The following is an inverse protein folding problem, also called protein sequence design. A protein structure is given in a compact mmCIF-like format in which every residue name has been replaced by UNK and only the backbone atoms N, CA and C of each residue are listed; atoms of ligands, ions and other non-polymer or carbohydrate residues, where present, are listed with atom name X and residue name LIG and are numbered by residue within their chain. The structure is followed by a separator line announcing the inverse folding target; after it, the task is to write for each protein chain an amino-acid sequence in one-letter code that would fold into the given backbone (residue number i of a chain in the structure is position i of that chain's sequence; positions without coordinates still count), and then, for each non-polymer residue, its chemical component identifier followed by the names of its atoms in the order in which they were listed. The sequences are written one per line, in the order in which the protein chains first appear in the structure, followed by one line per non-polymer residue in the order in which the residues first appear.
data_IF_070948923456
#
_entry.id   IF_070948923456
#
_cell.length_a   1.000
_cell.length_b   1.000
_cell.length_c   1.000
_cell.angle_alpha   90.00
_cell.angle_beta   90.00
_cell.angle_gamma   90.00
#
_symmetry.space_group_name_H-M   'P 1'
#
loop_
_entity.id
_entity.type
_entity.pdbx_description
1 polymer ?
#
# COMPACT_ATOMS: atom_id res chain seq x y z
N UNK A 1 1.65 41.09 -17.91
CA UNK A 1 -0.12 40.63 -16.89
C UNK A 1 0.79 39.72 -16.16
N UNK A 2 0.48 39.68 -14.79
CA UNK A 2 0.65 39.97 -13.36
C UNK A 2 0.00 39.16 -12.32
N UNK A 3 0.59 38.51 -11.75
CA UNK A 3 -0.46 37.28 -10.67
C UNK A 3 -0.65 38.70 -9.75
N UNK A 4 -1.88 38.21 -9.26
CA UNK A 4 -2.55 39.49 -8.26
C UNK A 4 -3.23 38.32 -7.02
N UNK A 5 -2.83 39.16 -6.09
CA UNK A 5 -3.43 38.40 -4.27
C UNK A 5 -4.14 39.59 -3.66
N UNK A 6 -5.16 39.67 -3.54
CA UNK A 6 -6.41 40.36 -2.75
C UNK A 6 -5.90 41.89 -3.45
N UNK A 7 -5.85 42.02 -5.01
CA UNK A 7 -6.17 43.19 -5.53
C UNK A 7 -4.16 43.83 -5.58
N UNK A 8 -3.46 42.81 -5.15
CA UNK A 8 -2.32 43.91 -5.20
C UNK A 8 -1.23 42.95 -5.92
N UNK A 9 -0.25 43.64 -6.93
CA UNK A 9 0.47 42.52 -7.62
C UNK A 9 1.86 41.80 -7.25
N UNK A 10 2.26 41.23 -8.08
CA UNK A 10 3.37 40.16 -7.48
C UNK A 10 4.84 40.87 -8.38
N UNK A 11 5.41 41.31 -8.29
CA UNK A 11 6.85 41.71 -8.90
C UNK A 11 7.80 40.43 -9.22
N UNK A 12 7.96 40.57 -10.73
CA UNK A 12 8.35 39.65 -11.53
C UNK A 12 9.90 39.99 -11.09
N UNK A 13 11.42 38.84 -11.14
CA UNK A 13 12.84 38.59 -10.62
C UNK A 13 13.33 39.43 -11.97
N UNK A 14 12.56 39.63 -13.40
CA UNK A 14 13.31 39.90 -14.00
C UNK A 14 12.49 41.93 -14.52
N UNK A 15 11.92 42.52 -13.54
CA UNK A 15 11.21 43.54 -13.93
C UNK A 15 12.60 44.39 -13.26
N UNK A 16 12.78 45.54 -14.50
CA UNK A 16 14.38 46.02 -14.31
C UNK A 16 14.22 46.89 -12.91
N UNK A 17 15.23 46.65 -11.71
CA UNK A 17 15.15 47.53 -11.26
C UNK A 17 15.34 49.38 -11.71
N UNK A 18 14.57 49.89 -11.63
CA UNK A 18 14.22 50.75 -11.67
C UNK A 18 15.00 51.77 -10.70
N UNK A 19 15.36 52.60 -10.61
CA UNK A 19 16.52 53.45 -9.91
C UNK A 19 16.22 54.08 -8.41
N UNK A 20 14.66 53.53 -7.97
CA UNK A 20 14.19 54.14 -6.83
C UNK A 20 13.29 52.39 -6.59
N UNK A 21 13.45 51.83 -5.44
CA UNK A 21 13.17 50.70 -4.66
C UNK A 21 11.14 51.27 -4.29
N UNK A 22 10.33 51.49 -5.86
CA UNK A 22 9.24 51.36 -5.26
C UNK A 22 8.33 50.12 -6.30
N UNK A 23 8.49 49.08 -5.78
CA UNK A 23 7.32 48.36 -5.20
C UNK A 23 6.28 49.41 -5.32
N UNK A 24 5.49 49.49 -6.34
CA UNK A 24 4.32 50.56 -6.11
C UNK A 24 3.74 50.15 -4.42
N UNK A 25 3.24 51.60 -3.95
CA UNK A 25 2.96 51.10 -2.09
C UNK A 25 1.15 50.24 -2.07
N UNK A 26 1.80 49.07 -2.26
CA UNK A 26 0.63 47.64 -2.02
C UNK A 26 1.47 46.80 -2.91
N UNK A 27 1.70 46.57 -3.27
CA UNK A 27 2.40 45.34 -4.53
C UNK A 27 3.53 44.41 -3.51
N UNK A 28 3.70 43.32 -3.93
CA UNK A 28 4.21 42.26 -3.32
C UNK A 28 5.30 42.03 -3.90
N UNK A 29 6.69 41.52 -3.05
CA UNK A 29 7.86 41.07 -3.51
C UNK A 29 7.94 39.71 -3.80
N UNK A 30 8.22 38.90 -4.76
CA UNK A 30 8.30 37.35 -4.89
C UNK A 30 9.07 36.82 -3.58
N UNK A 31 9.97 37.33 -3.09
CA UNK A 31 10.42 36.63 -2.06
C UNK A 31 10.06 36.60 -0.59
N UNK A 32 9.70 37.42 -0.73
CA UNK A 32 8.38 38.46 1.06
C UNK A 32 7.04 37.63 0.44
N UNK A 33 6.50 37.40 -0.25
CA UNK A 33 5.69 36.62 -0.65
C UNK A 33 5.91 34.83 -0.52
N UNK A 34 6.83 34.76 -0.89
CA UNK A 34 6.90 33.45 -0.48
C UNK A 34 7.25 32.37 0.64
N UNK A 35 7.46 33.39 1.95
CA UNK A 35 8.05 33.59 3.31
C UNK A 35 6.46 33.21 3.56
N UNK A 36 5.74 34.30 3.65
CA UNK A 36 4.12 34.24 3.91
C UNK A 36 3.58 33.01 3.15
N UNK A 37 3.59 32.48 1.88
CA UNK A 37 2.76 31.24 1.45
C UNK A 37 3.62 30.42 2.10
N UNK A 38 4.78 29.98 2.61
CA UNK A 38 5.66 29.08 3.25
C UNK A 38 4.36 29.03 4.40
N UNK A 39 4.53 30.00 5.09
CA UNK A 39 3.70 30.09 6.69
C UNK A 39 2.09 29.68 6.32
N UNK A 40 1.75 30.11 5.12
CA UNK A 40 0.14 29.78 5.33
C UNK A 40 0.40 28.09 4.32
N UNK A 41 0.95 27.70 3.81
CA UNK A 41 1.30 26.23 3.51
C UNK A 41 1.43 25.38 4.64
N UNK A 42 2.06 26.13 5.59
CA UNK A 42 2.36 24.90 7.29
C UNK A 42 1.08 24.96 7.50
N UNK A 43 0.45 25.81 7.60
CA UNK A 43 -1.07 25.98 8.73
C UNK A 43 -2.10 25.19 7.91
N UNK A 44 -1.83 25.12 6.66
CA UNK A 44 -2.94 24.06 6.15
C UNK A 44 -2.13 22.59 5.94
N UNK A 45 -1.06 22.54 6.80
CA UNK A 45 -0.71 20.70 7.03
C UNK A 45 0.20 20.28 5.90
N UNK A 46 1.40 21.20 5.25
CA UNK A 46 2.45 21.35 4.20
C UNK A 46 3.56 20.96 5.46
N UNK A 47 3.78 20.10 6.34
CA UNK A 47 5.01 20.04 6.78
C UNK A 47 6.24 19.20 6.23
N UNK A 48 6.01 18.84 5.28
CA UNK A 48 7.24 18.12 4.28
C UNK A 48 8.20 19.12 3.53
N UNK A 49 9.50 19.37 4.09
CA UNK A 49 9.83 20.22 3.06
C UNK A 49 10.28 19.71 1.57
N UNK A 50 10.11 18.52 1.40
CA UNK A 50 10.22 18.32 -0.26
C UNK A 50 8.83 19.09 -0.67
N UNK A 51 7.81 18.95 -0.29
CA UNK A 51 6.60 19.73 -1.01
C UNK A 51 6.31 21.12 -0.87
N UNK A 52 7.10 21.65 0.12
CA UNK A 52 6.92 23.18 0.36
C UNK A 52 7.60 23.51 -1.08
N UNK A 53 9.41 22.93 -1.19
CA UNK A 53 10.46 23.11 -2.44
C UNK A 53 9.32 23.18 -3.56
N UNK A 54 8.17 22.13 -3.65
CA UNK A 54 7.50 22.01 -5.12
C UNK A 54 6.40 22.90 -5.33
N UNK A 55 5.49 23.40 -4.07
CA UNK A 55 4.50 24.45 -3.86
C UNK A 55 5.02 25.62 -4.54
N UNK A 56 6.22 26.21 -3.69
CA UNK A 56 7.48 27.24 -3.94
C UNK A 56 7.50 27.49 -5.86
N UNK A 57 8.00 26.22 -6.93
CA UNK A 57 7.96 26.34 -7.59
C UNK A 57 7.10 26.03 -8.51
N UNK A 58 6.15 25.95 -8.22
CA UNK A 58 4.55 26.27 -8.94
C UNK A 58 4.22 27.67 -8.48
N UNK A 59 4.62 28.54 -7.46
CA UNK A 59 4.23 29.59 -6.99
C UNK A 59 5.51 30.53 -8.31
N UNK A 60 6.63 30.28 -8.60
CA UNK A 60 7.29 30.77 -9.36
C UNK A 60 6.88 31.11 -10.56
N UNK A 61 6.44 29.37 -10.93
CA UNK A 61 5.78 29.19 -12.01
C UNK A 61 4.85 30.46 -12.55
N UNK A 62 3.29 30.87 -11.44
CA UNK A 62 2.71 31.28 -11.70
C UNK A 62 3.35 32.74 -11.82
N UNK A 63 3.96 33.01 -11.46
CA UNK A 63 4.65 34.44 -11.02
C UNK A 63 5.03 35.15 -12.59
N UNK A 64 5.77 33.55 -13.28
CA UNK A 64 6.32 33.71 -14.55
C UNK A 64 5.55 33.89 -15.80
N UNK A 65 4.23 33.05 -15.10
CA UNK A 65 3.75 33.05 -16.39
C UNK A 65 2.78 34.31 -17.33
N UNK A 66 2.14 34.25 -18.73
CA UNK A 66 2.00 35.21 -19.41
C UNK A 66 0.46 35.12 -19.44
N UNK A 67 -0.33 34.42 -18.43
CA UNK A 67 -1.42 34.62 -18.08
C UNK A 67 -1.62 35.87 -17.03
N UNK A 68 -2.84 36.00 -17.05
CA UNK A 68 -3.69 37.00 -15.44
C UNK A 68 -4.41 35.97 -14.89
N UNK A 69 -3.67 35.53 -13.65
CA UNK A 69 -4.03 35.03 -12.46
C UNK A 69 -4.44 35.60 -11.32
N UNK A 70 -5.63 35.38 -10.60
CA UNK A 70 -5.67 36.50 -9.39
C UNK A 70 -6.31 35.24 -7.95
N UNK A 71 -6.23 35.63 -6.98
CA UNK A 71 -6.67 35.02 -6.26
C UNK A 71 -6.84 36.00 -4.72
N UNK A 72 -7.88 36.19 -4.27
CA UNK A 72 -8.51 36.89 -3.10
C UNK A 72 -7.33 37.10 -2.05
N UNK A 73 -7.01 36.17 -1.77
CA UNK A 73 -5.93 36.13 -0.96
C UNK A 73 -4.69 35.22 -0.68
N UNK A 74 -3.73 35.08 0.10
CA UNK A 74 -2.16 34.28 0.20
C UNK A 74 -2.73 32.85 0.26
N UNK A 75 -4.17 32.96 1.52
CA UNK A 75 -4.39 31.51 2.33
C UNK A 75 -5.04 31.30 0.35
N UNK A 76 -6.06 31.72 -0.54
CA UNK A 76 -6.69 31.06 -1.69
C UNK A 76 -5.69 30.77 -2.56
N UNK A 77 -4.59 31.49 -2.40
CA UNK A 77 -3.37 30.98 -3.54
C UNK A 77 -2.21 29.45 -2.73
N UNK A 78 -2.66 29.94 -1.22
CA UNK A 78 -2.09 28.34 -0.99
C UNK A 78 -2.79 27.16 -0.54
N UNK A 79 -4.09 27.15 -0.56
CA UNK A 79 -5.09 26.24 -1.15
C UNK A 79 -4.86 25.54 -2.46
N UNK A 80 -4.84 27.02 -3.47
CA UNK A 80 -5.06 25.90 -4.68
C UNK A 80 -3.25 25.47 -5.10
N UNK A 81 -2.44 25.75 -4.60
CA UNK A 81 -1.28 25.58 -5.14
C UNK A 81 -1.05 24.52 -3.95
N UNK A 82 -1.95 24.02 -3.04
CA UNK A 82 -2.01 22.26 -2.63
C UNK A 82 -3.06 21.47 -2.99
N UNK A 83 -3.87 21.88 -3.74
CA UNK A 83 -4.70 21.06 -4.89
C UNK A 83 -4.24 21.13 -5.60
N UNK A 84 -3.12 22.34 -6.56
CA UNK A 84 -2.57 21.65 -7.85
C UNK A 84 -1.08 20.28 -7.54
N UNK A 85 -0.81 21.11 -6.50
CA UNK A 85 0.39 19.82 -6.22
C UNK A 85 -0.62 18.32 -5.70
N UNK A 86 -1.22 18.59 -5.26
CA UNK A 86 -2.19 16.80 -4.79
C UNK A 86 -2.56 16.30 -6.52
N UNK A 87 -2.82 17.43 -7.56
CA UNK A 87 -3.54 16.96 -8.83
C UNK A 87 -2.08 16.16 -9.66
N UNK A 88 -0.97 16.86 -9.24
CA UNK A 88 0.17 16.35 -9.94
C UNK A 88 1.20 15.21 -9.23
N UNK A 89 0.99 15.20 -7.60
CA UNK A 89 1.51 14.06 -7.13
C UNK A 89 -0.01 13.51 -6.16
N UNK A 90 -0.94 12.92 -6.57
CA UNK A 90 -2.07 12.21 -5.56
C UNK A 90 -1.27 11.55 -4.45
N UNK A 91 -1.67 12.50 -3.55
CA UNK A 91 -1.80 11.80 -1.84
C UNK A 91 -2.74 10.61 -2.16
N UNK A 92 -3.74 10.94 -3.04
CA UNK A 92 -5.03 10.37 -3.16
C UNK A 92 -5.27 9.64 -4.81
N UNK A 93 -4.96 8.58 -4.98
CA UNK A 93 -5.25 8.10 -6.19
C UNK A 93 -6.83 7.57 -5.77
N UNK A 94 -7.73 7.63 -6.95
CA UNK A 94 -8.86 7.35 -6.78
C UNK A 94 -9.70 6.31 -6.07
N UNK A 95 -9.48 6.88 -4.83
CA UNK A 95 -9.76 5.47 -3.46
C UNK A 95 -11.47 5.16 -3.98
N UNK A 96 -12.23 4.67 -5.00
CA UNK A 96 -13.33 3.85 -5.68
C UNK A 96 -13.40 2.45 -4.33
N UNK A 97 -12.75 2.06 -4.01
CA UNK A 97 -12.62 0.68 -3.54
C UNK A 97 -13.11 0.18 -2.28
N UNK A 98 -12.41 1.13 -1.35
CA UNK A 98 -13.24 0.68 0.57
C UNK A 98 -12.83 2.08 1.24
N UNK A 99 -14.59 2.47 1.56
CA UNK A 99 -14.78 3.67 1.99
C UNK A 99 -13.59 3.77 3.42
N UNK A 100 -13.35 2.84 3.77
CA UNK A 100 -12.49 2.73 5.17
C UNK A 100 -10.84 3.33 5.03
N UNK A 101 -10.60 3.06 3.82
CA UNK A 101 -9.14 3.82 4.06
C UNK A 101 -9.40 5.39 3.70
N UNK A 102 -10.45 5.98 3.26
CA UNK A 102 -10.44 6.95 2.78
C UNK A 102 -10.23 7.79 4.55
N UNK A 103 -10.84 7.26 5.35
CA UNK A 103 -10.84 7.76 6.28
C UNK A 103 -9.05 7.36 7.05
N UNK A 104 -8.94 6.41 7.05
CA UNK A 104 -7.21 6.00 7.48
C UNK A 104 -6.07 7.21 7.19
N UNK A 105 -6.93 7.62 5.80
CA UNK A 105 -5.68 9.07 4.77
C UNK A 105 -6.50 10.23 5.44
N UNK A 106 -7.72 10.31 5.76
CA UNK A 106 -7.70 11.43 6.48
C UNK A 106 -7.30 11.90 8.10
N UNK A 107 -7.14 10.54 9.01
CA UNK A 107 -6.45 10.48 10.38
C UNK A 107 -5.18 11.04 9.85
N UNK A 108 -4.58 10.27 8.97
CA UNK A 108 -3.03 10.66 8.83
C UNK A 108 -2.69 11.59 8.68
N UNK A 109 -3.28 12.32 7.95
CA UNK A 109 -3.07 13.77 7.09
C UNK A 109 -3.12 14.55 7.95
N UNK A 110 -4.30 14.45 9.25
CA UNK A 110 -4.94 15.29 10.32
C UNK A 110 -3.46 15.03 11.72
N UNK A 111 -2.45 14.17 11.39
CA UNK A 111 -1.62 13.73 11.96
C UNK A 111 -1.79 12.72 13.45
N UNK A 112 -2.51 11.48 12.77
CA UNK A 112 -3.03 10.56 13.43
C UNK A 112 -1.82 9.74 14.51
N UNK A 113 -1.85 9.03 15.07
CA UNK A 113 -0.83 8.66 15.89
C UNK A 113 -0.64 7.04 15.69
N UNK A 114 0.17 6.56 14.94
CA UNK A 114 1.20 5.56 14.53
C UNK A 114 1.53 4.43 15.78
N UNK A 115 1.33 3.55 16.48
CA UNK A 115 1.93 2.22 16.91
C UNK A 115 2.85 1.19 15.89
N UNK A 116 3.48 1.26 16.23
CA UNK A 116 4.84 0.24 15.86
C UNK A 116 3.81 -1.64 15.83
N UNK A 117 3.76 -1.76 15.41
CA UNK A 117 3.49 -3.50 15.64
C UNK A 117 4.20 -4.82 15.41
N UNK A 118 4.77 -4.49 13.93
CA UNK A 118 6.07 -5.57 13.46
C UNK A 118 7.24 -4.65 12.78
N UNK A 119 8.27 -5.27 12.36
CA UNK A 119 9.66 -4.43 11.75
C UNK A 119 9.54 -6.43 10.75
N UNK A 120 9.14 -6.69 9.49
CA UNK A 120 9.59 -7.50 8.57
C UNK A 120 10.92 -7.35 7.76
N UNK A 121 11.17 -7.94 6.91
CA UNK A 121 12.40 -8.04 6.19
C UNK A 121 11.90 -7.19 5.32
N UNK A 122 11.20 -6.52 4.57
CA UNK A 122 10.50 -5.20 3.59
C UNK A 122 10.03 -3.91 3.93
N UNK A 123 9.22 -4.05 4.78
CA UNK A 123 8.59 -3.17 5.89
C UNK A 123 8.09 -3.33 6.95
N UNK A 124 8.17 -1.95 7.46
CA UNK A 124 7.77 -1.79 8.74
C UNK A 124 6.08 -1.10 8.44
N UNK A 125 5.57 -2.02 9.91
CA UNK A 125 4.00 -1.99 10.22
C UNK A 125 3.75 -1.55 11.40
N UNK A 126 3.09 -0.76 11.02
CA UNK A 126 2.15 0.32 12.10
C UNK A 126 0.68 0.24 11.62
N UNK A 127 0.03 0.46 13.21
CA UNK A 127 -1.23 0.17 13.46
C UNK A 127 -1.69 2.30 13.75
N UNK A 128 -2.51 2.62 12.99
CA UNK A 128 -3.34 3.63 13.13
C UNK A 128 -4.06 3.55 14.45
N UNK A 129 -3.83 4.60 15.25
CA UNK A 129 -4.65 4.52 16.65
C UNK A 129 -5.84 4.98 16.53
N UNK A 130 -6.36 5.31 15.81
CA UNK A 130 -7.84 6.26 15.43
C UNK A 130 -8.72 4.78 14.82
N UNK A 131 -8.04 3.88 14.06
CA UNK A 131 -8.27 2.88 12.85
C UNK A 131 -7.51 1.40 13.19
N UNK A 132 -8.00 0.58 14.53
CA UNK A 132 -7.26 -0.51 15.07
C UNK A 132 -7.61 -1.62 14.04
N UNK A 133 -8.74 -1.54 12.86
CA UNK A 133 -8.78 -2.07 12.39
C UNK A 133 -7.57 -1.70 11.15
N UNK A 134 -7.00 -0.96 11.38
CA UNK A 134 -6.48 -0.38 9.35
C UNK A 134 -4.69 -0.82 10.43
N UNK A 135 -3.71 -1.24 9.24
CA UNK A 135 -2.23 -1.53 9.36
C UNK A 135 -2.09 -0.13 8.31
N UNK A 136 -0.70 0.69 8.38
CA UNK A 136 0.19 1.13 7.62
C UNK A 136 1.49 0.40 7.15
N UNK A 137 1.51 -0.45 5.99
CA UNK A 137 3.09 -1.10 5.66
C UNK A 137 3.88 0.00 5.42
N UNK A 138 4.92 0.35 5.49
CA UNK A 138 6.04 1.31 4.80
C UNK A 138 7.28 0.06 4.54
N UNK A 139 7.93 1.21 3.34
CA UNK A 139 9.04 0.19 3.02
C UNK A 139 9.92 0.78 4.02
N UNK A 140 10.94 -0.30 4.19
CA UNK A 140 12.26 -0.06 5.16
C UNK A 140 13.13 1.14 5.32
N UNK A 141 13.03 0.87 4.49
CA UNK A 141 14.36 1.87 3.46
C UNK A 141 13.75 1.50 1.45
N UNK A 142 14.50 2.98 1.21
CA UNK A 142 14.67 3.21 -0.43
C UNK A 142 14.56 1.81 -1.31
N UNK A 143 15.65 0.77 -0.68
CA UNK A 143 16.10 -0.20 -1.78
C UNK A 143 14.39 -0.87 -1.50
N UNK A 144 13.63 -1.38 -0.75
CA UNK A 144 12.72 -1.79 -0.82
C UNK A 144 11.31 -1.30 -1.57
N UNK A 145 11.51 0.29 -1.75
CA UNK A 145 10.70 0.79 -2.11
C UNK A 145 9.60 0.44 -3.12
N UNK A 146 10.33 0.06 -4.19
CA UNK A 146 9.82 -1.26 -5.37
C UNK A 146 9.24 -2.28 -5.35
N UNK A 147 9.67 -2.78 -3.77
CA UNK A 147 9.15 -5.08 -3.88
C UNK A 147 8.10 -4.34 -3.21
N UNK A 148 7.71 -2.82 -2.15
CA UNK A 148 6.42 -2.63 -1.35
C UNK A 148 5.78 -2.40 -2.39
N UNK A 149 5.84 -1.66 -3.59
CA UNK A 149 4.79 -1.07 -4.14
C UNK A 149 4.02 -2.23 -4.69
N UNK A 150 5.41 -3.08 -5.11
CA UNK A 150 4.52 -4.58 -6.40
C UNK A 150 4.16 -5.20 -5.71
N UNK A 151 4.15 -5.69 -4.06
CA UNK A 151 3.26 -6.56 -3.39
C UNK A 151 2.22 -5.84 -3.55
N UNK A 152 2.41 -4.37 -3.28
CA UNK A 152 0.59 -3.84 -2.78
C UNK A 152 -0.34 -4.23 -4.12
N UNK A 153 0.10 -3.87 -5.26
CA UNK A 153 0.23 -3.94 -6.95
C UNK A 153 -0.71 -5.36 -6.99
N UNK A 154 0.62 -6.26 -6.74
CA UNK A 154 0.01 -7.90 -6.82
C UNK A 154 -1.20 -7.82 -5.97
N UNK A 155 -1.30 -7.96 -4.98
CA UNK A 155 -2.43 -8.19 -3.50
C UNK A 155 -3.94 -7.33 -4.46
N UNK A 156 -3.61 -6.30 -5.24
CA UNK A 156 -5.04 -5.55 -6.01
C UNK A 156 -5.70 -6.59 -6.84
N UNK A 157 -4.75 -7.06 -7.42
CA UNK A 157 -4.67 -7.56 -9.10
C UNK A 157 -5.04 -9.27 -8.78
N UNK A 158 -4.99 -10.10 -7.44
CA UNK A 158 -4.90 -11.24 -7.37
C UNK A 158 -6.75 -12.03 -7.43
N UNK A 159 -7.59 -10.66 -6.42
CA UNK A 159 -8.88 -11.26 -6.40
C UNK A 159 -9.69 -11.33 -7.86
N UNK A 160 -9.25 -10.97 -8.88
CA UNK A 160 -9.92 -11.13 -10.21
C UNK A 160 -9.13 -12.71 -11.16
N UNK A 161 -8.15 -12.99 -10.63
CA UNK A 161 -7.71 -14.43 -10.83
C UNK A 161 -8.21 -15.51 -9.88
N UNK A 162 -9.23 -14.63 -8.52
CA UNK A 162 -9.92 -15.66 -8.12
C UNK A 162 -9.05 -16.20 -6.49
N UNK A 163 -7.82 -15.77 -6.51
CA UNK A 163 -6.88 -15.80 -5.68
C UNK A 163 -7.25 -14.39 -4.38
N UNK A 164 -7.38 -15.17 -3.32
CA UNK A 164 -8.16 -14.32 -2.20
C UNK A 164 -6.81 -13.64 -1.71
N UNK A 165 -6.72 -12.31 -1.15
CA UNK A 165 -5.49 -11.34 -1.14
C UNK A 165 -5.67 -10.40 -0.04
N UNK A 166 -5.10 -10.06 0.58
CA UNK A 166 -4.94 -8.87 2.18
C UNK A 166 -5.97 -7.65 1.16
N UNK A 167 -6.93 -7.28 1.63
CA UNK A 167 -7.49 -6.07 1.46
C UNK A 167 -6.49 -4.35 1.08
N UNK A 168 -6.02 -3.79 0.56
CA UNK A 168 -5.09 -2.79 0.95
C UNK A 168 -5.61 -1.88 -0.17
N UNK A 169 -5.01 -0.59 0.04
CA UNK A 169 -5.27 0.96 -0.41
C UNK A 169 -4.29 0.77 -1.53
N UNK A 170 -4.36 2.05 -2.66
CA UNK A 170 -3.41 2.21 -3.49
C UNK A 170 -1.77 2.33 -2.66
N UNK A 171 -0.62 2.38 -3.30
CA UNK A 171 0.62 2.66 -2.97
C UNK A 171 0.85 4.26 -2.75
N UNK A 172 0.77 4.57 -1.79
CA UNK A 172 1.22 6.42 -1.48
C UNK A 172 2.80 6.11 -0.81
N UNK A 173 2.71 7.87 -0.91
CA UNK A 173 4.40 8.23 0.04
C UNK A 173 3.96 8.53 1.71
N UNK A 174 4.90 8.00 2.24
CA UNK A 174 4.84 8.47 3.98
C UNK A 174 6.43 8.57 4.47
N UNK A 175 6.92 9.68 5.03
CA UNK A 175 8.04 9.86 5.17
C UNK A 175 8.96 9.40 4.14
N UNK A 176 8.44 9.75 2.76
CA UNK A 176 9.51 9.64 1.57
C UNK A 176 9.94 8.33 1.31
N UNK A 177 9.04 7.32 2.04
CA UNK A 177 8.98 5.87 1.69
C UNK A 177 7.43 5.53 0.91
N UNK A 178 7.79 4.59 -0.07
CA UNK A 178 6.40 3.65 -0.64
C UNK A 178 5.39 3.39 0.54
N UNK A 179 4.47 3.08 0.75
CA UNK A 179 3.32 2.96 1.68
C UNK A 179 1.98 2.42 1.28
N UNK A 180 1.65 1.09 1.88
CA UNK A 180 -0.03 1.04 1.55
C UNK A 180 -0.31 0.93 2.89
N UNK A 181 -2.05 1.03 3.09
CA UNK A 181 -2.64 0.57 4.32
C UNK A 181 -2.99 -0.91 3.70
N UNK A 182 -3.59 -1.55 4.88
CA UNK A 182 -4.02 -2.85 4.50
C UNK A 182 -5.19 -3.09 5.81
N UNK A 183 -6.33 -3.66 5.40
CA UNK A 183 -7.28 -3.72 6.13
C UNK A 183 -6.79 -5.07 7.24
N UNK A 184 -7.02 -4.69 8.97
CA UNK A 184 -6.99 -6.18 9.63
C UNK A 184 -8.02 -7.36 9.11
N UNK A 185 -7.09 -8.47 9.29
CA UNK A 185 -8.24 -10.09 9.22
C UNK A 185 -8.51 -9.96 10.90
N UNK A 186 -9.60 -10.48 10.95
CA UNK A 186 -9.71 -10.49 12.42
C UNK A 186 -9.27 -12.00 12.84
N UNK A 187 -8.95 -12.50 13.58
CA UNK A 187 -8.39 -13.96 14.56
C UNK A 187 -7.36 -14.47 13.17
N UNK A 188 -6.44 -13.41 12.71
CA UNK A 188 -5.75 -14.12 11.79
C UNK A 188 -3.98 -14.92 12.36
N UNK A 189 -3.96 -16.31 11.71
CA UNK A 189 -2.28 -16.41 11.32
C UNK A 189 -1.97 -16.23 10.86
N UNK A 190 -0.53 -15.92 10.43
CA UNK A 190 -0.03 -16.16 9.51
C UNK A 190 0.62 -17.41 9.15
N UNK A 191 0.74 -18.18 8.11
CA UNK A 191 1.36 -19.31 7.56
C UNK A 191 2.15 -19.06 6.33
N UNK A 192 3.40 -20.02 6.13
CA UNK A 192 3.86 -20.01 4.84
C UNK A 192 3.70 -21.37 4.21
N UNK A 193 2.99 -21.23 3.19
CA UNK A 193 1.97 -22.71 2.41
C UNK A 193 3.07 -23.83 2.46
N UNK A 194 4.23 -23.25 1.87
CA UNK A 194 4.72 -24.55 1.58
C UNK A 194 5.85 -24.82 2.30
N UNK A 195 5.61 -23.99 3.42
CA UNK A 195 7.03 -24.35 4.59
C UNK A 195 6.76 -25.95 5.33
N UNK A 196 7.78 -26.64 5.65
CA UNK A 196 7.47 -27.99 6.53
C UNK A 196 7.29 -29.24 5.74
N UNK A 197 7.02 -28.70 4.25
CA UNK A 197 6.05 -29.66 3.32
C UNK A 197 7.99 -30.72 2.41
N UNK A 198 7.32 -31.65 2.87
CA UNK A 198 8.46 -32.59 1.66
C UNK A 198 7.81 -34.03 2.05
N UNK A 199 7.65 -34.26 0.21
CA UNK A 199 7.24 -35.10 -0.81
C UNK A 199 7.61 -36.92 -0.53
N UNK A 200 8.75 -36.97 0.23
CA UNK A 200 9.55 -38.18 0.79
C UNK A 200 9.04 -39.05 1.87
N UNK A 201 8.08 -38.59 2.74
CA UNK A 201 7.63 -39.47 4.15
C UNK A 201 6.44 -39.19 4.06
N UNK A 202 5.50 -39.98 4.54
CA UNK A 202 4.50 -39.94 5.02
C UNK A 202 4.34 -39.43 6.49
N UNK A 203 3.11 -38.50 5.61
CA UNK A 203 3.18 -37.20 6.86
C UNK A 203 4.45 -36.21 7.70
N UNK A 204 5.07 -35.85 6.66
CA UNK A 204 5.89 -34.32 6.89
C UNK A 204 4.84 -33.23 7.37
N UNK A 205 3.44 -33.27 7.80
CA UNK A 205 2.57 -32.43 7.85
C UNK A 205 2.62 -31.88 9.37
N UNK A 206 3.27 -32.69 10.54
CA UNK A 206 3.67 -32.32 11.38
C UNK A 206 4.73 -31.26 11.61
N UNK A 207 5.65 -30.97 11.15
CA UNK A 207 5.79 -29.65 10.38
C UNK A 207 5.27 -28.69 9.77
N UNK A 208 3.80 -28.62 9.01
CA UNK A 208 3.82 -27.63 8.18
C UNK A 208 3.35 -26.40 8.93
N UNK A 209 3.56 -25.11 8.26
CA UNK A 209 2.88 -24.18 9.24
C UNK A 209 1.65 -24.07 8.69
N UNK A 210 1.32 -23.85 7.86
CA UNK A 210 0.04 -24.16 6.88
C UNK A 210 -1.01 -25.14 8.14
N UNK A 211 -0.84 -25.79 8.43
CA UNK A 211 -1.74 -27.52 8.96
C UNK A 211 -1.07 -26.80 10.26
N UNK A 212 -0.60 -26.62 11.17
CA UNK A 212 -0.21 -25.83 12.31
C UNK A 212 -1.34 -24.77 12.77
N UNK A 213 -1.54 -23.53 12.11
CA UNK A 213 -2.24 -22.49 12.09
C UNK A 213 -3.55 -22.81 11.68
N UNK A 214 -4.26 -23.69 10.71
CA UNK A 214 -5.28 -24.09 10.94
C UNK A 214 -6.24 -25.10 12.25
N UNK A 215 -5.06 -25.64 12.51
CA UNK A 215 -5.15 -26.10 13.54
C UNK A 215 -5.64 -25.01 15.00
N UNK A 216 -4.39 -24.10 14.96
CA UNK A 216 -4.39 -23.10 15.87
C UNK A 216 -5.74 -22.65 15.98
N UNK A 217 -6.24 -22.15 14.68
CA UNK A 217 -7.48 -21.36 14.52
C UNK A 217 -8.68 -22.45 14.44
N UNK A 218 -8.52 -23.68 14.53
CA UNK A 218 -9.76 -24.70 14.42
C UNK A 218 -10.38 -24.15 13.30
N UNK A 219 -9.64 -24.25 12.36
CA UNK A 219 -10.21 -24.70 11.10
C UNK A 219 -10.04 -26.37 10.73
N UNK A 220 -9.11 -26.54 10.68
CA UNK A 220 -8.44 -27.89 10.42
C UNK A 220 -9.18 -29.25 11.03
N UNK A 221 -10.39 -28.66 11.74
CA UNK A 221 -11.63 -29.68 12.51
C UNK A 221 -12.75 -29.60 12.02
N UNK A 222 -12.95 -28.23 11.37
CA UNK A 222 -14.41 -27.62 10.91
C UNK A 222 -14.46 -28.23 9.21
N UNK A 223 -15.67 -28.68 9.19
CA UNK A 223 -15.63 -29.07 8.00
C UNK A 223 -15.94 -27.97 7.00
N UNK A 224 -16.98 -26.64 7.41
CA UNK A 224 -17.48 -25.99 6.26
C UNK A 224 -15.74 -25.05 6.16
N UNK A 225 -15.30 -24.67 7.29
CA UNK A 225 -14.16 -23.74 7.24
C UNK A 225 -13.06 -24.60 6.30
N UNK A 226 -12.87 -25.61 6.57
CA UNK A 226 -11.80 -26.36 5.89
C UNK A 226 -12.21 -26.65 4.06
N UNK A 227 -13.55 -26.78 3.88
CA UNK A 227 -13.95 -26.47 2.61
C UNK A 227 -14.08 -25.72 1.96
N UNK A 228 -13.84 -24.14 2.72
CA UNK A 228 -13.10 -23.15 2.22
C UNK A 228 -12.03 -22.43 1.89
N UNK A 229 -11.14 -23.55 2.91
CA UNK A 229 -9.66 -23.28 2.77
C UNK A 229 -8.94 -24.23 1.70
N UNK A 230 -9.63 -25.26 1.27
CA UNK A 230 -9.59 -26.12 0.08
C UNK A 230 -9.81 -25.35 -1.12
N UNK A 231 -10.80 -24.83 -1.37
CA UNK A 231 -11.31 -24.01 -2.37
C UNK A 231 -10.35 -23.33 -2.50
N UNK A 232 -9.72 -22.26 -1.83
CA UNK A 232 -8.99 -21.42 -1.72
C UNK A 232 -7.28 -21.78 -2.25
N UNK A 233 -6.88 -22.79 -1.45
CA UNK A 233 -5.83 -23.53 -2.05
C UNK A 233 -5.43 -23.89 -3.43
N UNK A 234 -7.13 -24.43 -3.96
CA UNK A 234 -7.17 -24.81 -5.27
C UNK A 234 -7.01 -23.64 -6.47
N UNK A 235 -7.18 -22.48 -6.01
CA UNK A 235 -7.63 -21.46 -6.84
C UNK A 235 -6.01 -20.57 -6.83
N UNK A 236 -5.38 -20.94 -5.41
CA UNK A 236 -3.91 -20.40 -5.14
C UNK A 236 -3.24 -21.59 -6.44
N UNK A 237 -3.52 -22.63 -6.41
CA UNK A 237 -2.69 -23.49 -7.57
C UNK A 237 -3.02 -23.58 -8.97
N UNK A 238 -4.17 -23.19 -9.43
CA UNK A 238 -4.48 -22.44 -10.79
C UNK A 238 -3.97 -21.42 -10.78
N UNK A 239 -3.33 -20.43 -10.28
CA UNK A 239 -2.39 -19.12 -10.59
C UNK A 239 -1.48 -19.20 -10.21
N UNK A 240 -0.56 -20.03 -9.54
CA UNK A 240 0.49 -20.46 -9.54
C UNK A 240 0.92 -21.31 -10.52
N UNK A 241 0.38 -22.35 -11.52
CA UNK A 241 0.56 -23.15 -12.44
C UNK A 241 0.79 -22.48 -13.83
N UNK A 242 0.11 -21.04 -13.37
CA UNK A 242 0.28 -20.15 -14.88
C UNK A 242 1.36 -19.02 -14.81
N UNK A 243 1.86 -18.91 -13.17
CA UNK A 243 2.29 -17.53 -12.83
C UNK A 243 3.63 -18.31 -11.50
N UNK A 244 4.18 -19.42 -12.51
CA UNK A 244 4.82 -20.59 -11.17
C UNK A 244 5.77 -19.76 -10.33
N UNK A 245 6.63 -18.32 -10.27
CA UNK A 245 7.71 -17.52 -9.94
C UNK A 245 6.40 -16.86 -8.35
N UNK A 246 5.17 -16.72 -8.87
CA UNK A 246 4.51 -17.02 -7.23
C UNK A 246 4.58 -17.61 -5.79
N UNK A 247 5.15 -18.76 -6.40
CA UNK A 247 5.74 -19.61 -5.50
C UNK A 247 6.85 -19.73 -4.50
N UNK A 248 7.40 -18.63 -4.54
CA UNK A 248 8.75 -18.44 -4.08
C UNK A 248 8.73 -18.02 -2.56
N UNK A 249 7.74 -17.43 -1.97
CA UNK A 249 7.60 -17.34 -0.79
C UNK A 249 6.30 -17.21 -0.33
N UNK A 250 5.41 -18.55 -0.57
CA UNK A 250 3.81 -18.17 -0.47
C UNK A 250 3.69 -17.88 0.80
N UNK A 251 3.27 -16.97 0.91
CA UNK A 251 2.37 -16.54 2.51
C UNK A 251 1.03 -16.43 2.30
N UNK A 252 0.11 -16.56 3.70
CA UNK A 252 -1.35 -16.75 4.01
C UNK A 252 -1.47 -15.93 4.93
N UNK A 253 -2.60 -15.57 5.51
CA UNK A 253 -3.36 -15.35 6.61
C UNK A 253 -4.25 -16.07 6.63
N UNK A 254 -4.50 -16.83 7.56
CA UNK A 254 -5.65 -18.35 7.90
C UNK A 254 -6.66 -17.01 8.80
N UNK A 255 -7.81 -17.08 7.87
CA UNK A 255 -9.00 -15.99 8.78
C UNK A 255 -9.75 -17.52 9.32
N UNK A 256 -9.87 -16.95 10.65
CA UNK A 256 -9.92 -18.17 11.75
C UNK A 256 -12.06 -18.21 11.62
N UNK A 257 -12.77 -17.04 11.29
CA UNK A 257 -13.96 -17.12 11.16
C UNK A 257 -14.51 -17.73 9.74
N UNK A 258 -13.89 -17.91 9.09
CA UNK A 258 -14.50 -18.56 7.59
C UNK A 258 -13.62 -19.16 7.23
N UNK A 259 -12.61 -19.74 7.82
CA UNK A 259 -11.23 -20.82 6.46
C UNK A 259 -10.76 -19.93 5.72
N UNK A 260 -10.81 -18.79 5.27
CA UNK A 260 -10.65 -18.27 4.62
C UNK A 260 -9.04 -18.10 4.44
N UNK A 261 -8.25 -18.36 3.23
CA UNK A 261 -6.76 -18.12 3.19
C UNK A 261 -6.31 -16.93 2.09
N UNK A 262 -5.83 -15.93 2.84
CA UNK A 262 -5.97 -14.76 2.46
C UNK A 262 -4.20 -14.35 2.38
N UNK A 263 -3.86 -14.33 0.94
CA UNK A 263 -2.99 -14.26 0.56
C UNK A 263 -1.91 -12.16 0.85
N UNK A 264 -0.49 -12.45 1.76
CA UNK A 264 -0.05 -11.31 1.91
C UNK A 264 1.24 -11.56 1.50
N UNK A 265 1.94 -10.30 1.10
CA UNK A 265 3.28 -10.11 0.65
C UNK A 265 3.71 -10.75 -0.60
N UNK A 266 2.67 -11.09 -1.99
CA UNK A 266 3.17 -12.14 -2.61
C UNK A 266 4.19 -11.58 -3.43
N UNK A 267 5.00 -12.49 -3.86
CA UNK A 267 6.43 -13.09 -4.81
C UNK A 267 5.96 -12.43 -6.02
N UNK A 268 6.87 -12.26 -6.91
CA UNK A 268 7.32 -12.13 -8.40
C UNK A 268 6.44 -12.30 -8.96
N UNK A 269 5.56 -12.03 -10.13
CA UNK A 269 4.99 -13.17 -11.33
C UNK A 269 5.63 -12.69 -12.50
N UNK A 270 6.61 -12.21 -12.62
CA UNK A 270 7.27 -11.68 -13.82
C UNK A 270 8.13 -13.16 -14.58
N UNK A 271 7.21 -13.98 -15.16
CA UNK A 271 7.37 -15.34 -15.98
C UNK A 271 8.10 -16.53 -15.14
N UNK A 272 8.51 -17.51 -15.90
CA UNK A 272 8.72 -18.26 -15.23
C UNK A 272 10.72 -17.91 -15.16
N UNK A 273 11.28 -18.64 -13.86
CA UNK A 273 12.53 -17.98 -13.66
C UNK A 273 13.66 -18.36 -14.67
N UNK A 274 14.53 -17.59 -15.02
CA UNK A 274 15.89 -17.59 -15.59
C UNK A 274 16.71 -18.53 -14.76
N UNK A 275 16.80 -19.88 -15.77
CA UNK A 275 17.66 -20.81 -15.44
C UNK A 275 17.12 -22.11 -14.30
N UNK A 276 17.29 -23.40 -15.01
CA UNK A 276 17.54 -24.55 -14.80
C UNK A 276 17.52 -24.73 -12.97
N UNK A 277 17.70 -24.37 -12.45
CA UNK A 277 17.57 -23.91 -10.83
C UNK A 277 16.02 -23.76 -9.98
N UNK A 278 16.14 -22.41 -10.79
CA UNK A 278 14.50 -21.64 -10.62
C UNK A 278 13.39 -22.51 -11.29
N UNK A 279 13.45 -23.13 -12.58
CA UNK A 279 12.60 -23.69 -12.94
C UNK A 279 11.80 -25.39 -12.07
N UNK A 280 13.39 -25.89 -11.63
CA UNK A 280 13.35 -26.97 -10.88
C UNK A 280 12.70 -26.45 -9.53
N UNK A 281 12.70 -25.25 -8.55
CA UNK A 281 12.30 -24.76 -7.62
C UNK A 281 10.85 -24.77 -7.62
N UNK A 282 10.41 -23.84 -8.91
CA UNK A 282 8.96 -23.53 -9.10
C UNK A 282 7.93 -24.96 -9.54
N UNK A 283 8.75 -26.04 -10.79
CA UNK A 283 7.88 -27.34 -10.70
C UNK A 283 7.85 -28.13 -8.89
N UNK A 284 8.76 -28.19 -8.10
CA UNK A 284 8.76 -28.75 -7.04
C UNK A 284 7.93 -27.67 -5.81
N UNK A 285 7.55 -26.47 -5.72
CA UNK A 285 6.77 -25.94 -5.39
C UNK A 285 5.15 -26.14 -5.67
N UNK A 286 5.00 -26.94 -7.10
CA UNK A 286 4.06 -27.01 -7.61
C UNK A 286 3.38 -28.22 -7.42
N UNK A 287 4.39 -29.32 -7.17
CA UNK A 287 4.35 -30.84 -6.72
C UNK A 287 3.90 -30.32 -5.11
N UNK A 288 4.45 -29.73 -3.91
CA UNK A 288 4.33 -29.69 -3.08
C UNK A 288 2.49 -28.86 -2.58
N UNK A 289 2.30 -27.90 -3.39
CA UNK A 289 1.40 -27.29 -3.39
C UNK A 289 0.45 -28.26 -3.56
N UNK A 290 0.24 -29.14 -4.55
CA UNK A 290 -0.54 -30.29 -4.51
C UNK A 290 -0.77 -30.98 -3.81
N UNK A 291 0.77 -31.74 -3.43
CA UNK A 291 0.34 -32.55 -1.78
C UNK A 291 -0.46 -31.68 -0.53
N UNK A 292 -0.57 -30.51 -0.55
CA UNK A 292 -1.12 -30.20 0.77
C UNK A 292 -2.45 -29.64 0.33
N UNK A 293 -3.05 -29.88 -0.96
CA UNK A 293 -4.38 -29.52 -1.18
C UNK A 293 -4.88 -31.22 -1.35
N UNK A 294 -4.17 -32.59 -1.91
CA UNK A 294 -4.53 -33.47 -1.68
C UNK A 294 -4.96 -33.76 0.15
N UNK A 295 -3.75 -33.64 0.85
CA UNK A 295 -3.72 -33.62 2.42
C UNK A 295 -5.59 -33.28 3.06
N UNK A 296 -5.34 -31.74 2.65
CA UNK A 296 -6.64 -31.29 3.44
C UNK A 296 -7.88 -31.58 3.03
N UNK A 297 -7.69 -32.19 1.44
CA UNK A 297 -9.39 -33.02 0.71
C UNK A 297 -9.45 -34.26 2.07
N UNK A 298 -8.49 -35.49 1.89
CA UNK A 298 -8.71 -36.58 2.47
C UNK A 298 -9.31 -35.95 4.38
N UNK A 299 -8.23 -34.82 4.40
CA UNK A 299 -9.27 -33.90 6.47
C UNK A 299 -9.99 -33.54 6.04
N UNK A 300 -10.58 -33.20 4.92
CA UNK A 300 -12.45 -32.65 4.46
C UNK A 300 -13.28 -34.09 4.51
N UNK A 301 -12.64 -35.13 3.71
CA UNK A 301 -13.34 -36.17 3.72
C UNK A 301 -13.77 -37.13 5.38
N UNK A 302 -12.71 -37.45 5.72
CA UNK A 302 -12.85 -37.86 7.32
C UNK A 302 -13.84 -36.96 8.01
N UNK A 303 -13.83 -35.54 7.82
CA UNK A 303 -14.87 -34.82 9.00
C UNK A 303 -16.25 -35.02 8.47
N UNK A 304 -16.46 -34.73 7.19
CA UNK A 304 -17.40 -35.34 6.41
C UNK A 304 -18.08 -36.62 6.59
N UNK A 305 -17.57 -37.33 6.92
CA UNK A 305 -17.89 -39.28 6.74
C UNK A 305 -18.29 -39.06 8.42
N UNK A 306 -17.74 -38.19 9.70
CA UNK A 306 -18.01 -38.13 10.62
C UNK A 306 -19.81 -37.70 10.96
N UNK A 307 -20.55 -37.13 10.34
CA UNK A 307 -21.51 -36.24 10.15
C UNK A 307 -22.41 -37.04 9.55
N UNK A 308 -22.63 -38.46 9.11
CA UNK A 308 -23.75 -39.43 8.48
C UNK A 308 -23.89 -40.52 9.57
#
# INVERSE_FOLDING_TARGET
MTLLIGGRRVAKPDDEPKASSSVDPGDYEEAALAQQLTEALQSKGMLEQAHLVVALGLFSEYVRQPKEESFTSIEALAIHLLERQQAKSPLTPDHEAVPVFGKAFEALRNGGTLSQVAVGGQKRVFQLDAHPDIFMAVAKDSSKDQEVARQARLMKDLPASGVRSLTVSEVFEHDGRKAFFSKKVEGAEGARILSGVSTMQQLTLAKSTLVSALKKKGVFTDSTKLAVTVSDLEAIREYATEKPSFTWDLQCIVESTTGHLIIHDPSRTDGPSAGAAAAQREAKALKDLAMVASVLKEQLAKLSAVKK
#
